data_IF_699669267217
#
_entry.id   IF_699669267217
#
_cell.length_a   1.000
_cell.length_b   1.000
_cell.length_c   1.000
_cell.angle_alpha   90.00
_cell.angle_beta   90.00
_cell.angle_gamma   90.00
#
_symmetry.space_group_name_H-M   'P 1'
#
loop_
_entity.id
_entity.type
_entity.pdbx_description
1 polymer ?
#
# COMPACT_ATOMS: atom_id res chain seq x y z
N UNK A 1 20.45 -11.71 8.29
CA UNK A 1 19.56 -13.21 7.71
C UNK A 1 19.74 -12.86 6.81
N UNK A 2 20.73 -13.78 6.20
CA UNK A 2 20.89 -13.50 4.66
C UNK A 2 19.64 -14.95 3.61
N UNK A 3 19.24 -15.57 4.88
CA UNK A 3 17.84 -16.60 4.47
C UNK A 3 16.27 -15.75 4.71
N UNK A 4 15.89 -14.80 4.95
CA UNK A 4 15.00 -14.34 5.55
C UNK A 4 14.43 -13.68 4.38
N UNK A 5 12.94 -13.90 4.10
CA UNK A 5 12.33 -13.11 3.06
C UNK A 5 11.95 -11.77 3.98
N UNK A 6 11.84 -10.87 3.21
CA UNK A 6 11.94 -9.23 3.65
C UNK A 6 10.86 -8.54 2.89
N UNK A 7 9.57 -7.72 3.26
CA UNK A 7 8.53 -7.51 2.65
C UNK A 7 8.70 -5.88 3.44
N UNK A 8 8.86 -4.91 2.67
CA UNK A 8 9.18 -3.47 2.94
C UNK A 8 8.40 -2.73 2.78
N UNK A 9 7.39 -1.96 4.05
CA UNK A 9 6.01 -1.30 3.81
C UNK A 9 6.54 0.25 3.97
N UNK A 10 6.22 0.96 4.04
CA UNK A 10 5.81 2.75 3.66
C UNK A 10 6.02 3.30 4.45
N UNK A 11 5.34 2.67 5.47
CA UNK A 11 5.16 3.48 6.95
C UNK A 11 5.33 2.45 7.94
N UNK A 12 5.55 2.17 8.97
CA UNK A 12 5.54 1.99 10.21
C UNK A 12 4.43 1.92 10.91
N UNK A 13 3.33 0.69 10.64
CA UNK A 13 2.04 1.19 10.96
C UNK A 13 1.94 1.37 12.36
N UNK A 14 3.32 0.86 13.43
CA UNK A 14 2.44 1.39 15.05
C UNK A 14 2.99 2.92 15.23
N UNK A 15 3.83 3.74 14.60
CA UNK A 15 4.21 5.00 14.61
C UNK A 15 3.66 5.69 13.36
N UNK A 16 2.31 6.71 14.09
CA UNK A 16 1.55 7.43 13.49
C UNK A 16 2.36 8.67 13.07
N UNK A 17 2.27 8.78 11.10
CA UNK A 17 3.09 9.77 11.06
C UNK A 17 2.09 10.92 10.80
N UNK A 18 2.49 12.59 11.20
CA UNK A 18 1.60 13.59 10.60
C UNK A 18 1.24 13.29 8.98
N UNK A 19 0.16 13.67 9.18
CA UNK A 19 -0.86 14.07 7.60
C UNK A 19 -0.12 15.24 6.98
N UNK A 20 -0.38 15.49 5.77
CA UNK A 20 -0.06 16.79 4.72
C UNK A 20 1.10 16.71 4.15
N UNK A 21 1.98 15.51 4.11
CA UNK A 21 3.14 15.76 3.41
C UNK A 21 3.53 14.98 2.11
N UNK A 22 1.97 14.54 1.56
CA UNK A 22 2.30 14.07 0.44
C UNK A 22 1.89 15.00 -0.99
N UNK A 23 3.36 14.99 -2.06
CA UNK A 23 2.82 15.90 -2.94
C UNK A 23 2.71 15.23 -4.31
N UNK A 24 2.78 16.29 -5.08
CA UNK A 24 2.83 15.37 -6.62
C UNK A 24 4.12 14.18 -6.65
N UNK A 25 5.05 15.08 -5.91
CA UNK A 25 6.62 14.39 -6.27
C UNK A 25 7.17 13.71 -5.64
N UNK A 26 6.87 13.69 -4.24
CA UNK A 26 7.25 13.03 -2.80
C UNK A 26 6.23 12.95 -1.95
N UNK A 27 6.43 11.91 -1.28
CA UNK A 27 6.18 11.11 0.19
C UNK A 27 6.87 11.28 0.84
N UNK A 28 6.60 11.72 2.41
CA UNK A 28 7.22 11.70 3.40
C UNK A 28 7.36 10.44 4.75
N UNK A 29 8.12 10.17 5.41
CA UNK A 29 8.34 9.30 6.64
C UNK A 29 9.23 9.78 7.01
N UNK A 30 8.88 9.53 8.86
CA UNK A 30 9.02 9.58 9.47
C UNK A 30 9.71 8.47 10.44
N UNK A 31 11.25 8.84 10.78
CA UNK A 31 11.73 8.19 11.31
C UNK A 31 12.26 8.72 12.92
N UNK A 32 13.69 7.51 13.74
CA UNK A 32 14.26 8.45 14.80
C UNK A 32 14.64 10.00 14.75
N UNK A 33 15.28 10.19 13.45
CA UNK A 33 15.68 11.40 13.18
C UNK A 33 15.00 12.10 12.64
N UNK A 34 13.74 11.98 12.44
CA UNK A 34 12.95 12.87 12.02
C UNK A 34 12.13 12.60 10.67
N UNK A 35 11.53 13.81 10.03
CA UNK A 35 11.21 13.99 8.66
C UNK A 35 12.10 13.42 7.83
N UNK A 36 12.03 12.56 7.12
CA UNK A 36 12.49 12.52 5.17
C UNK A 36 11.79 12.54 4.03
N UNK A 37 11.88 13.73 3.15
CA UNK A 37 11.16 13.28 2.18
C UNK A 37 11.14 12.39 0.74
N UNK A 38 10.96 12.00 0.52
CA UNK A 38 11.45 11.12 -0.49
C UNK A 38 10.56 11.11 -2.02
N UNK A 39 11.39 11.34 -2.94
CA UNK A 39 10.77 11.38 -4.21
C UNK A 39 11.02 10.10 -4.73
N UNK A 40 10.85 9.49 -5.92
CA UNK A 40 10.45 8.16 -6.43
C UNK A 40 11.87 7.83 -6.93
N UNK A 41 13.23 8.66 -7.14
CA UNK A 41 14.67 8.08 -7.70
C UNK A 41 15.04 8.23 -6.64
N UNK A 42 14.66 8.93 -5.07
CA UNK A 42 15.17 8.56 -3.67
C UNK A 42 14.69 7.32 -2.70
N UNK A 43 13.36 7.04 -2.67
CA UNK A 43 13.19 6.02 -2.57
C UNK A 43 13.15 4.46 -3.56
N UNK A 44 13.78 4.29 -4.96
CA UNK A 44 14.27 3.12 -5.41
C UNK A 44 15.92 3.56 -4.75
N UNK A 45 16.34 4.39 -4.84
CA UNK A 45 17.95 4.46 -4.36
C UNK A 45 17.46 3.49 -3.02
N UNK A 46 16.90 3.93 -2.17
CA UNK A 46 16.73 3.69 -0.35
C UNK A 46 16.72 1.76 -0.85
N UNK A 47 15.69 1.55 -1.68
CA UNK A 47 15.23 0.34 -1.96
C UNK A 47 17.15 -0.87 -2.15
N UNK A 48 17.48 -0.04 -3.50
CA UNK A 48 18.47 -0.64 -3.95
C UNK A 48 19.54 -0.80 -2.78
N UNK A 49 19.54 -0.13 -1.65
CA UNK A 49 20.14 -0.24 -0.88
C UNK A 49 19.82 -1.73 0.33
N UNK A 50 18.32 -1.46 0.52
CA UNK A 50 17.65 -2.47 1.32
C UNK A 50 17.42 -4.12 0.75
N UNK A 51 17.37 -4.02 -0.78
CA UNK A 51 17.32 -5.56 -1.53
C UNK A 51 16.02 -6.04 -0.80
N UNK A 52 14.61 -5.72 -0.84
CA UNK A 52 14.21 -6.62 -0.10
C UNK A 52 13.62 -7.79 -1.20
N UNK A 53 13.05 -8.18 -0.70
CA UNK A 53 11.75 -9.74 -2.08
C UNK A 53 10.75 -8.72 -2.62
N UNK A 54 10.17 -8.38 -1.47
CA UNK A 54 8.89 -7.29 -1.66
C UNK A 54 8.86 -6.01 -1.18
N UNK A 55 8.75 -4.86 -2.23
CA UNK A 55 8.22 -3.83 -1.46
C UNK A 55 7.41 -2.99 -1.64
N UNK A 56 6.42 -2.19 -0.92
CA UNK A 56 5.14 -1.57 -0.78
C UNK A 56 5.84 0.12 -2.62
N UNK A 57 5.24 -0.30 -3.37
CA UNK A 57 5.02 1.03 -3.85
C UNK A 57 4.86 2.43 -3.48
N UNK A 58 5.52 3.49 -3.18
CA UNK A 58 5.13 4.85 -3.27
C UNK A 58 4.13 5.11 -3.36
N UNK A 59 3.17 5.46 -2.56
CA UNK A 59 1.46 5.75 -2.49
C UNK A 59 1.38 6.89 -1.83
N UNK A 60 0.03 7.67 -1.91
CA UNK A 60 -0.70 8.74 -1.87
C UNK A 60 -2.08 8.20 -0.86
N UNK A 61 -1.79 7.69 0.48
CA UNK A 61 -2.36 7.00 1.46
C UNK A 61 -3.36 7.71 2.61
N UNK A 62 -3.04 9.47 1.87
CA UNK A 62 -3.48 10.07 2.76
C UNK A 62 -4.88 10.70 2.74
N UNK A 63 -5.75 10.41 1.35
CA UNK A 63 -7.34 10.25 1.50
C UNK A 63 -8.18 9.83 2.68
N UNK A 64 -7.59 9.41 3.10
CA UNK A 64 -8.98 8.39 4.42
C UNK A 64 -8.73 9.06 5.37
N UNK A 65 -7.58 10.18 5.89
CA UNK A 65 -7.35 10.84 7.18
C UNK A 65 -8.20 12.22 6.78
N UNK A 66 -9.09 12.64 5.95
CA UNK A 66 -9.69 13.63 5.71
C UNK A 66 -10.92 13.59 6.61
N UNK A 67 -11.70 14.29 7.16
CA UNK A 67 -12.52 14.72 8.31
C UNK A 67 -13.39 14.40 6.93
N UNK A 68 -13.81 14.95 6.10
CA UNK A 68 -14.87 14.65 5.32
C UNK A 68 -14.05 13.65 3.67
N UNK A 69 -15.01 13.29 3.39
CA UNK A 69 -14.37 12.40 2.00
C UNK A 69 -14.89 13.49 0.95
N UNK A 70 -13.55 13.79 0.27
CA UNK A 70 -13.54 14.44 -1.11
C UNK A 70 -13.28 13.55 -2.24
N UNK A 71 -14.08 13.96 -3.24
CA UNK A 71 -13.94 13.35 -4.91
C UNK A 71 -12.74 13.87 -5.48
N UNK A 72 -12.19 15.04 -5.07
CA UNK A 72 -10.99 15.63 -5.76
C UNK A 72 -9.66 15.30 -5.40
N UNK A 73 -9.82 14.74 -3.48
CA UNK A 73 -8.65 14.21 -2.98
C UNK A 73 -8.30 13.05 -3.12
N UNK A 74 -9.55 12.63 -3.07
CA UNK A 74 -9.55 10.78 -3.52
C UNK A 74 -8.87 10.16 -5.29
N UNK A 75 -9.16 11.09 -5.85
CA UNK A 75 -8.66 11.18 -6.95
C UNK A 75 -7.13 11.80 -7.90
N UNK A 76 -7.29 12.70 -6.46
CA UNK A 76 -5.81 12.59 -6.64
C UNK A 76 -4.67 11.52 -6.06
N UNK A 77 -4.77 10.95 -4.50
CA UNK A 77 -4.30 9.81 -4.26
C UNK A 77 -4.34 8.91 -5.23
N UNK A 78 -5.07 8.68 -6.04
CA UNK A 78 -5.09 7.53 -7.42
C UNK A 78 -3.89 7.99 -8.25
N UNK A 79 -4.21 9.32 -8.61
CA UNK A 79 -3.69 9.84 -10.20
C UNK A 79 -2.36 10.12 -9.54
N UNK A 80 -1.53 10.24 -8.46
CA UNK A 80 -0.45 10.34 -7.97
C UNK A 80 0.00 8.74 -7.36
N UNK A 81 -0.32 7.89 -7.21
CA UNK A 81 0.09 6.26 -6.68
C UNK A 81 0.13 6.00 -8.32
N UNK A 82 -0.68 5.75 -8.93
CA UNK A 82 0.06 5.30 -10.65
C UNK A 82 1.10 6.34 -10.93
N UNK A 83 1.00 6.98 -10.51
CA UNK A 83 1.88 8.44 -11.10
C UNK A 83 3.47 7.41 -10.36
N UNK A 84 3.69 7.50 -9.21
CA UNK A 84 4.68 6.72 -8.89
C UNK A 84 5.17 5.70 -8.80
N UNK A 85 4.13 4.32 -9.14
CA UNK A 85 4.22 3.43 -9.64
C UNK A 85 4.84 3.37 -10.82
N UNK A 86 3.81 3.82 -12.28
CA UNK A 86 4.99 4.11 -13.36
C UNK A 86 6.21 4.67 -13.26
N UNK A 87 6.65 5.45 -12.27
CA UNK A 87 8.12 5.86 -12.35
C UNK A 87 9.32 4.78 -11.83
N UNK A 88 8.54 4.29 -10.49
CA UNK A 88 9.24 2.86 -9.85
C UNK A 88 9.32 1.62 -10.47
N UNK A 89 8.65 1.64 -11.17
CA UNK A 89 8.86 0.04 -12.39
C UNK A 89 9.73 1.03 -13.58
N UNK A 90 9.95 1.71 -13.91
CA UNK A 90 10.92 1.99 -14.66
C UNK A 90 12.42 1.86 -14.29
N UNK A 91 12.22 2.52 -12.87
CA UNK A 91 13.48 2.61 -12.26
C UNK A 91 13.98 1.54 -12.15
N UNK A 92 12.99 0.42 -11.61
CA UNK A 92 13.37 -0.79 -11.10
C UNK A 92 14.26 -1.57 -12.45
N UNK A 93 13.45 -1.35 -13.78
CA UNK A 93 13.71 -2.08 -15.13
C UNK A 93 15.25 -1.48 -15.36
N UNK A 94 15.64 -0.34 -14.90
CA UNK A 94 16.98 0.26 -14.76
C UNK A 94 17.81 -0.48 -13.88
N UNK A 95 17.29 -1.07 -12.77
CA UNK A 95 18.20 -1.64 -11.61
C UNK A 95 18.43 -2.91 -12.19
N UNK A 96 19.85 -3.35 -11.79
CA UNK A 96 20.42 -4.61 -11.99
C UNK A 96 20.00 -5.55 -10.56
N UNK A 97 20.09 -4.75 -9.44
CA UNK A 97 20.23 -5.20 -8.01
C UNK A 97 18.74 -5.66 -7.55
N UNK A 98 17.48 -4.80 -8.22
CA UNK A 98 16.32 -4.96 -7.65
C UNK A 98 15.75 -5.79 -8.95
N UNK A 99 16.09 -6.37 -9.75
CA UNK A 99 15.43 -7.73 -10.48
C UNK A 99 14.82 -8.48 -9.65
N UNK A 100 15.08 -8.86 -8.55
CA UNK A 100 14.99 -10.09 -7.28
C UNK A 100 13.80 -9.63 -6.80
N UNK A 101 13.27 -8.21 -6.76
CA UNK A 101 12.86 -7.50 -5.73
C UNK A 101 11.46 -7.36 -6.32
N UNK A 102 10.37 -8.02 -5.97
CA UNK A 102 8.80 -7.63 -6.19
C UNK A 102 8.54 -6.04 -5.67
N UNK A 103 7.64 -5.41 -6.54
CA UNK A 103 6.93 -4.45 -6.38
C UNK A 103 5.65 -5.04 -6.06
N UNK A 104 4.97 -4.47 -5.28
CA UNK A 104 3.66 -4.03 -4.63
C UNK A 104 2.58 -3.06 -4.82
N UNK A 105 1.78 -3.12 -5.88
CA UNK A 105 0.68 -2.07 -6.11
C UNK A 105 0.10 -2.04 -4.90
N UNK A 106 0.04 0.04 -4.90
CA UNK A 106 -0.86 0.43 -3.30
C UNK A 106 -2.53 0.76 -4.06
N UNK A 107 -3.51 0.26 -3.89
CA UNK A 107 -4.60 0.69 -4.37
C UNK A 107 -5.08 1.65 -2.90
N UNK A 108 -5.08 3.29 -3.60
CA UNK A 108 -5.94 4.09 -3.07
C UNK A 108 -7.43 4.71 -3.35
N UNK A 109 -8.06 5.62 -3.05
CA UNK A 109 -8.99 6.30 -3.12
C UNK A 109 -9.66 6.42 -2.36
N UNK A 110 -9.57 6.38 -0.67
CA UNK A 110 -10.10 6.71 0.56
C UNK A 110 -11.22 5.91 0.29
N UNK A 111 -12.62 6.63 0.73
CA UNK A 111 -14.06 5.92 1.04
C UNK A 111 -14.80 5.91 -0.67
N UNK A 112 -13.89 6.77 -1.46
CA UNK A 112 -14.60 7.23 -2.61
C UNK A 112 -14.42 5.67 -3.42
N UNK A 113 -16.14 4.76 -3.49
CA UNK A 113 -16.15 3.71 -4.53
C UNK A 113 -15.52 3.48 -5.63
N UNK A 114 -15.77 4.70 -7.01
CA UNK A 114 -15.63 4.81 -8.35
C UNK A 114 -14.12 4.78 -8.64
N UNK A 115 -13.05 5.73 -7.57
CA UNK A 115 -11.52 6.43 -7.62
C UNK A 115 -11.27 4.86 -6.80
N UNK A 116 -11.38 4.11 -5.72
CA UNK A 116 -11.47 2.87 -4.97
C UNK A 116 -11.31 1.71 -6.64
N UNK A 117 -12.71 1.66 -7.39
CA UNK A 117 -12.08 0.32 -8.50
C UNK A 117 -11.71 0.92 -9.42
N UNK A 118 -11.28 2.35 -9.86
CA UNK A 118 -10.53 2.68 -10.82
C UNK A 118 -8.58 2.36 -10.42
N UNK A 119 -8.46 2.70 -9.16
CA UNK A 119 -6.98 2.48 -8.50
C UNK A 119 -6.68 0.73 -9.05
N UNK A 120 -8.13 -0.01 -8.46
CA UNK A 120 -7.42 -1.21 -8.55
C UNK A 120 -7.43 -1.82 -9.89
N UNK A 121 -8.09 -1.59 -10.50
CA UNK A 121 -8.04 -1.33 -12.53
C UNK A 121 -7.21 -1.09 -12.90
N UNK A 122 -6.65 -0.07 -12.44
CA UNK A 122 -5.38 0.97 -13.52
C UNK A 122 -4.13 -0.25 -12.67
N UNK A 123 -3.94 -0.13 -11.29
CA UNK A 123 -3.18 -0.94 -10.90
C UNK A 123 -2.97 -2.59 -10.97
N UNK A 124 -3.63 -2.86 -11.51
CA UNK A 124 -3.82 -4.22 -12.11
C UNK A 124 -3.08 -4.30 -13.47
N UNK A 125 -3.44 -3.19 -14.56
CA UNK A 125 -2.47 -3.68 -15.88
C UNK A 125 -1.55 -3.35 -15.82
N UNK A 126 -0.56 -2.92 -14.56
CA UNK A 126 0.97 -3.17 -14.41
C UNK A 126 1.30 -4.36 -13.94
N UNK A 127 2.59 -4.81 -14.29
CA UNK A 127 3.62 -5.64 -13.87
C UNK A 127 3.85 -5.75 -12.60
N UNK A 128 2.96 -5.53 -11.57
CA UNK A 128 3.32 -5.59 -9.86
C UNK A 128 2.98 -7.38 -9.37
N UNK A 129 3.86 -7.35 -8.44
CA UNK A 129 3.08 -8.82 -8.30
C UNK A 129 2.12 -9.37 -7.02
N UNK A 130 1.54 -8.25 -6.49
CA UNK A 130 0.31 -7.96 -5.95
C UNK A 130 0.01 -6.82 -5.74
N UNK A 131 -1.10 -6.64 -4.56
CA UNK A 131 -1.68 -5.18 -4.81
C UNK A 131 -1.91 -5.32 -2.78
N UNK A 132 -1.45 -3.87 -2.50
CA UNK A 132 -1.79 -3.90 -1.03
C UNK A 132 -3.24 -2.67 -1.08
N UNK A 133 -3.97 -3.45 -0.36
CA UNK A 133 -5.48 -2.64 0.01
C UNK A 133 -5.74 -1.18 1.42
N UNK A 134 -4.83 0.03 0.82
CA UNK A 134 -4.11 0.83 1.59
C UNK A 134 -5.48 1.31 2.57
N UNK A 135 -5.13 2.00 3.39
CA UNK A 135 -6.58 3.69 3.74
C UNK A 135 -7.98 3.09 4.28
N UNK A 136 -7.63 1.24 5.10
CA UNK A 136 -8.60 0.76 5.39
C UNK A 136 -8.55 1.02 6.90
N UNK A 137 -7.54 1.48 7.37
CA UNK A 137 -7.48 1.54 9.13
C UNK A 137 -7.99 2.79 9.42
N UNK A 138 -9.05 3.39 10.83
CA UNK A 138 -8.99 4.28 11.24
C UNK A 138 -10.10 5.40 10.31
N UNK A 139 -11.14 4.41 9.39
CA UNK A 139 -12.03 5.05 9.07
C UNK A 139 -13.38 5.07 10.21
N UNK A 140 -13.96 5.78 10.76
CA UNK A 140 -15.11 5.97 11.59
C UNK A 140 -16.75 5.27 10.71
N UNK A 141 -16.41 5.23 9.75
CA UNK A 141 -17.53 3.94 8.53
C UNK A 141 -17.43 3.07 9.42
N UNK A 142 -18.90 2.35 9.54
CA UNK A 142 -19.44 0.86 10.15
C UNK A 142 -18.75 0.17 9.31
N UNK A 143 -17.88 -1.40 10.25
CA UNK A 143 -17.53 -2.58 9.39
C UNK A 143 -17.90 -3.35 8.08
N UNK A 144 -19.34 -2.87 8.32
CA UNK A 144 -19.87 -3.52 6.88
C UNK A 144 -19.85 -2.31 5.78
N UNK A 145 -19.73 -1.44 5.63
CA UNK A 145 -19.55 -0.24 4.42
C UNK A 145 -17.54 -0.57 3.97
N UNK A 146 -17.44 -1.01 5.01
CA UNK A 146 -15.53 -1.25 4.77
C UNK A 146 -15.43 -2.71 3.95
N UNK A 147 -16.12 -3.92 4.73
CA UNK A 147 -16.22 -5.24 4.00
C UNK A 147 -16.53 -4.66 2.70
N UNK A 148 -18.42 -3.83 2.20
CA UNK A 148 -18.38 -3.64 1.21
C UNK A 148 -17.49 -3.32 -0.07
N UNK A 149 -16.51 -2.28 0.76
CA UNK A 149 -15.59 -1.64 -0.39
C UNK A 149 -14.39 -2.38 -0.35
N UNK A 150 -14.09 -3.36 0.01
CA UNK A 150 -12.93 -4.39 0.04
C UNK A 150 -13.42 -5.19 -0.70
N UNK A 151 -14.50 -5.97 -0.55
CA UNK A 151 -15.15 -6.88 -1.36
C UNK A 151 -15.00 -6.37 -3.24
N UNK A 152 -15.53 -5.20 -3.50
CA UNK A 152 -16.18 -4.62 -4.28
C UNK A 152 -14.70 -4.20 -5.33
N UNK A 153 -13.83 -3.64 -3.98
CA UNK A 153 -12.44 -3.63 -4.91
C UNK A 153 -11.87 -5.04 -5.33
N UNK A 154 -11.85 -5.95 -4.50
CA UNK A 154 -11.52 -7.40 -4.34
C UNK A 154 -11.60 -8.26 -5.82
N UNK A 155 -12.88 -7.96 -6.60
CA UNK A 155 -13.67 -8.28 -7.24
C UNK A 155 -12.76 -8.10 -8.59
N UNK A 156 -12.26 -6.82 -8.47
CA UNK A 156 -11.64 -5.74 -9.40
C UNK A 156 -10.05 -6.66 -9.88
N UNK A 157 -9.74 -7.20 -8.70
CA UNK A 157 -8.09 -7.57 -8.49
C UNK A 157 -8.17 -8.93 -9.41
N UNK A 158 -6.89 -9.26 -10.17
CA UNK A 158 -6.23 -10.83 -10.43
C UNK A 158 -6.59 -11.39 -9.14
N UNK A 159 -7.22 -12.86 -9.19
CA UNK A 159 -7.19 -14.02 -8.44
C UNK A 159 -6.18 -14.41 -8.04
N UNK A 160 -4.93 -14.51 -9.31
CA UNK A 160 -3.02 -15.00 -8.95
C UNK A 160 -2.60 -14.15 -8.58
N UNK A 161 -2.94 -13.12 -7.83
CA UNK A 161 -1.84 -12.37 -7.23
C UNK A 161 -2.56 -11.86 -5.60
N UNK A 162 -1.09 -12.07 -4.86
CA UNK A 162 -1.76 -11.51 -3.19
C UNK A 162 -2.10 -10.42 -3.48
N UNK A 163 -3.29 -10.61 -2.57
CA UNK A 163 -3.95 -9.37 -2.10
C UNK A 163 -3.37 -8.89 -0.18
N UNK A 164 -3.14 -7.76 0.01
CA UNK A 164 -2.35 -7.65 1.33
C UNK A 164 -2.90 -6.36 1.95
N UNK A 165 -3.16 -6.76 3.40
CA UNK A 165 -3.86 -5.51 3.77
C UNK A 165 -3.21 -5.22 5.43
N UNK A 166 -3.02 -4.21 5.43
CA UNK A 166 -2.44 -3.78 6.92
C UNK A 166 -3.47 -3.52 7.94
N UNK A 167 -3.13 -4.48 9.20
CA UNK A 167 -4.20 -4.12 10.55
C UNK A 167 -3.49 -3.88 11.61
N UNK A 168 -3.90 -2.87 12.30
CA UNK A 168 -3.19 -2.32 13.52
C UNK A 168 -3.40 -3.46 14.68
N UNK A 169 -5.17 -4.08 14.68
CA UNK A 169 -5.17 -5.27 16.22
C UNK A 169 -5.90 -6.34 15.44
N UNK A 170 -5.06 -7.61 16.15
CA UNK A 170 -5.56 -8.93 15.59
C UNK A 170 -7.14 -9.02 16.06
N UNK A 171 -7.84 -8.37 16.72
CA UNK A 171 -9.36 -8.16 16.97
C UNK A 171 -9.75 -6.78 15.96
N UNK A 172 -9.51 -6.63 15.35
CA UNK A 172 -9.69 -5.65 14.39
C UNK A 172 -9.53 -5.65 12.89
N UNK A 173 -9.06 -7.00 13.01
CA UNK A 173 -8.52 -7.30 11.72
C UNK A 173 -9.28 -8.82 11.27
N UNK A 174 -10.25 -9.69 11.85
CA UNK A 174 -10.76 -10.78 12.24
C UNK A 174 -11.34 -10.65 10.48
N UNK A 175 -12.31 -9.84 9.92
CA UNK A 175 -12.68 -9.29 8.70
C UNK A 175 -12.13 -9.72 7.56
N UNK A 176 -10.49 -9.01 7.37
CA UNK A 176 -10.18 -9.25 6.24
C UNK A 176 -8.85 -10.80 6.25
N UNK A 177 -9.32 -11.45 7.27
CA UNK A 177 -9.47 -12.95 6.96
C UNK A 177 -10.58 -13.96 7.12
N UNK A 178 -11.22 -13.56 6.64
CA UNK A 178 -12.70 -14.07 6.56
C UNK A 178 -12.61 -14.42 4.97
N UNK A 179 -12.76 -15.56 4.50
CA UNK A 179 -12.90 -16.01 3.22
C UNK A 179 -13.34 -15.38 1.85
N UNK A 180 -14.40 -14.33 2.42
CA UNK A 180 -15.39 -13.75 1.41
C UNK A 180 -14.59 -13.02 0.76
N UNK A 181 -13.42 -12.16 1.97
CA UNK A 181 -12.64 -10.85 1.54
C UNK A 181 -11.20 -11.44 0.09
N UNK A 182 -11.18 -12.88 0.24
CA UNK A 182 -9.96 -12.72 -0.25
C UNK A 182 -8.55 -11.99 0.13
N UNK A 183 -8.50 -11.97 0.78
CA UNK A 183 -6.97 -10.94 1.73
C UNK A 183 -6.04 -11.96 2.03
N UNK A 184 -4.85 -12.10 1.96
CA UNK A 184 -3.68 -12.25 3.11
C UNK A 184 -4.05 -11.06 3.55
N UNK A 185 -3.61 -10.97 4.96
CA UNK A 185 -3.07 -10.10 6.22
C UNK A 185 -1.88 -9.83 6.43
N UNK A 186 -1.19 -8.86 6.97
CA UNK A 186 0.16 -8.94 6.70
C UNK A 186 -0.07 -8.25 8.13
N UNK A 187 0.23 -9.23 9.03
CA UNK A 187 0.12 -8.49 10.77
C UNK A 187 1.76 -8.41 10.69
N UNK A 188 1.91 -6.86 11.06
CA UNK A 188 2.84 -6.48 12.06
C UNK A 188 2.99 -6.93 13.23
N UNK A 189 3.89 -7.94 13.18
CA UNK A 189 4.24 -8.26 15.02
C UNK A 189 5.44 -7.25 14.37
N UNK A 190 5.95 -6.41 15.89
CA UNK A 190 7.17 -5.75 15.48
C UNK A 190 8.52 -6.65 15.08
N UNK A 191 9.19 -6.42 14.20
CA UNK A 191 10.30 -6.66 13.67
C UNK A 191 10.21 -8.22 12.67
N UNK A 192 8.84 -8.66 12.74
CA UNK A 192 8.62 -10.01 11.72
C UNK A 192 7.47 -10.13 10.84
N UNK A 193 6.96 -9.53 9.98
CA UNK A 193 6.12 -9.92 9.07
C UNK A 193 6.18 -11.32 8.46
N UNK A 194 4.84 -12.01 9.35
CA UNK A 194 4.88 -13.54 8.73
C UNK A 194 3.54 -13.65 7.44
N UNK A 195 4.14 -13.97 6.56
CA UNK A 195 2.59 -14.17 5.63
C UNK A 195 1.98 -15.18 6.10
N UNK A 196 0.72 -15.16 6.45
CA UNK A 196 -0.19 -16.61 6.63
C UNK A 196 -0.82 -16.86 5.28
N UNK A 197 0.26 -17.75 4.46
CA UNK A 197 -0.60 -19.07 3.60
C UNK A 197 -1.58 -19.37 4.11
N UNK A 198 -2.95 -19.29 4.28
CA UNK A 198 -3.49 -20.26 4.04
C UNK A 198 -3.73 -21.71 2.87
#
# INVERSE_FOLDING_TARGET
>A
MPESLLYCSLHDPVSPCPAGYVTNKSVSVWGLGGRVEMTASKFMAIQQALQPDWFQCLSDGEASFEEATSMKRARKSVDRSLRFLDNCLRLQEESEVLQKSTIIGVIEGGDVMEERLRSARETAKRPVGGFLLDGFQGNPATLETRLYLLSSVTAELPEDKPRLVFSWDADHASWATEPECGCSVLRTVSTRARLLMN
#
